data_IF_613298265463
#
_entry.id   IF_613298265463
#
_cell.length_a   1.000
_cell.length_b   1.000
_cell.length_c   1.000
_cell.angle_alpha   90.00
_cell.angle_beta   90.00
_cell.angle_gamma   90.00
#
_symmetry.space_group_name_H-M   'P 1'
#
loop_
_entity.id
_entity.type
_entity.pdbx_description
1 polymer ?
#
# COMPACT_ATOMS: atom_id res chain seq x y z
N UNK A 1 -0.53 8.11 13.43
CA UNK A 1 -1.07 7.33 11.99
C UNK A 1 0.34 7.06 11.49
N UNK A 2 1.13 6.00 11.13
CA UNK A 2 2.07 5.99 10.43
C UNK A 2 2.23 6.39 8.83
N UNK A 3 2.99 7.37 9.00
CA UNK A 3 2.96 8.30 7.24
C UNK A 3 3.19 7.04 6.19
N UNK A 4 2.62 6.44 5.44
CA UNK A 4 3.26 5.68 4.28
C UNK A 4 4.11 6.59 3.17
N UNK A 5 5.57 6.40 2.91
CA UNK A 5 6.07 6.66 1.74
C UNK A 5 6.30 6.22 0.57
N UNK A 6 7.09 6.57 -0.47
CA UNK A 6 7.09 6.32 -1.20
C UNK A 6 8.29 5.16 -1.01
N UNK A 7 8.28 3.68 -1.72
CA UNK A 7 9.42 2.32 -1.15
C UNK A 7 8.44 1.75 -0.16
N UNK A 8 7.96 1.80 0.96
CA UNK A 8 7.01 1.11 1.83
C UNK A 8 5.92 0.51 1.16
N UNK A 9 6.13 -0.97 1.50
CA UNK A 9 5.26 -2.11 1.56
C UNK A 9 3.40 -1.75 1.99
N UNK A 10 2.39 -1.68 1.29
CA UNK A 10 1.30 -1.70 2.03
C UNK A 10 0.61 -3.04 1.69
N UNK A 11 -0.82 -2.98 2.81
CA UNK A 11 -1.41 -4.28 2.74
C UNK A 11 -2.74 -3.30 2.69
N UNK A 12 -3.91 -3.65 1.84
CA UNK A 12 -4.99 -2.94 1.81
C UNK A 12 -5.95 -3.49 3.12
N UNK A 13 -6.87 -2.15 3.58
CA UNK A 13 -7.80 -2.99 5.08
C UNK A 13 -9.14 -3.68 4.48
N UNK A 14 -9.31 -4.53 5.15
CA UNK A 14 -10.42 -5.00 4.51
C UNK A 14 -10.92 -6.60 4.46
N UNK A 15 -11.54 -7.06 3.59
CA UNK A 15 -11.86 -8.93 4.10
C UNK A 15 -11.21 -9.30 3.12
N UNK A 16 -10.65 -8.84 1.92
CA UNK A 16 -10.06 -9.05 1.01
C UNK A 16 -8.54 -8.51 0.90
N UNK A 17 -8.06 -8.56 1.90
CA UNK A 17 -6.47 -8.09 1.80
C UNK A 17 -5.70 -7.83 0.16
N UNK A 18 -5.00 -6.97 0.04
CA UNK A 18 -4.14 -6.63 -1.15
C UNK A 18 -3.01 -6.50 -0.79
N UNK A 19 -1.35 -7.03 -1.15
CA UNK A 19 -0.50 -6.43 -0.52
C UNK A 19 0.11 -5.69 -2.30
N UNK A 20 0.90 -4.45 -1.69
CA UNK A 20 1.43 -3.65 -2.81
C UNK A 20 2.74 -3.01 -2.28
N UNK A 21 3.42 -2.41 -2.77
CA UNK A 21 4.52 -1.61 -2.98
C UNK A 21 3.89 0.10 -3.20
N UNK A 22 4.47 1.12 -2.41
CA UNK A 22 3.81 2.25 -2.66
C UNK A 22 4.81 2.92 -3.76
N UNK A 23 4.49 3.18 -4.77
CA UNK A 23 5.77 3.92 -6.02
C UNK A 23 5.27 5.38 -5.73
N UNK A 24 4.35 6.12 -5.21
CA UNK A 24 4.26 7.48 -5.04
C UNK A 24 3.00 8.03 -3.93
N UNK A 25 3.59 9.31 -3.52
CA UNK A 25 2.93 9.53 -2.31
C UNK A 25 2.25 11.10 -2.93
N UNK A 26 1.49 11.50 -3.12
CA UNK A 26 0.95 12.82 -3.47
C UNK A 26 0.31 13.52 -2.09
N UNK A 27 0.87 13.91 -1.30
CA UNK A 27 0.78 14.73 0.01
C UNK A 27 0.03 16.23 -0.67
N UNK A 28 -1.20 16.16 -0.90
CA UNK A 28 -1.79 17.40 -0.96
C UNK A 28 -2.36 17.85 0.52
N UNK A 29 -1.91 19.01 0.71
CA UNK A 29 -1.93 19.75 2.15
C UNK A 29 -3.07 19.99 2.58
N UNK A 30 -4.18 19.65 2.12
CA UNK A 30 -5.90 19.73 2.25
C UNK A 30 -6.14 18.63 2.78
N UNK A 31 -5.84 17.77 3.86
CA UNK A 31 -6.64 16.39 4.37
C UNK A 31 -6.83 15.06 3.56
N UNK A 32 -6.42 15.05 2.00
CA UNK A 32 -6.44 13.42 2.01
C UNK A 32 -4.76 13.19 1.26
N UNK A 33 -4.31 12.38 2.15
CA UNK A 33 -3.02 11.62 1.69
C UNK A 33 -2.90 10.70 0.70
N UNK A 34 -3.02 11.14 -0.68
CA UNK A 34 -3.58 10.20 -1.61
C UNK A 34 -1.92 9.14 -1.79
N UNK A 35 -1.81 7.82 -2.07
CA UNK A 35 -1.10 6.86 -2.51
C UNK A 35 -0.99 6.59 -3.84
N UNK A 36 0.28 6.35 -4.19
CA UNK A 36 -0.43 5.12 -5.58
C UNK A 36 0.17 3.85 -5.24
N UNK A 37 -0.44 3.08 -5.07
CA UNK A 37 0.43 1.61 -4.98
C UNK A 37 0.03 0.34 -6.28
N UNK A 38 1.67 -0.01 -6.26
CA UNK A 38 1.40 -1.02 -7.14
C UNK A 38 1.17 -2.29 -6.84
N UNK A 39 0.62 -3.24 -7.23
CA UNK A 39 -0.25 -4.50 -6.60
C UNK A 39 0.54 -5.91 -6.83
N UNK A 40 1.26 -6.09 -5.84
CA UNK A 40 2.63 -7.43 -6.07
C UNK A 40 1.66 -8.55 -6.76
N UNK A 41 2.24 -9.24 -7.37
CA UNK A 41 1.66 -10.21 -8.56
C UNK A 41 0.61 -10.33 -9.33
N UNK A 42 0.57 -8.79 -9.75
CA UNK A 42 -0.13 -7.70 -10.67
C UNK A 42 0.76 -7.29 -11.38
N UNK A 43 0.30 -6.45 -12.70
CA UNK A 43 1.05 -5.26 -13.08
C UNK A 43 0.16 -4.02 -13.21
N UNK A 44 -0.93 -4.39 -12.14
CA UNK A 44 -1.94 -2.92 -11.85
C UNK A 44 -1.27 -2.19 -11.02
N UNK A 45 -1.87 -0.78 -11.14
CA UNK A 45 -1.72 0.19 -10.33
C UNK A 45 -2.81 0.83 -9.38
N UNK A 46 -2.88 1.40 -8.31
CA UNK A 46 -3.97 1.89 -8.27
C UNK A 46 -3.73 3.36 -7.00
N UNK A 47 -4.01 4.43 -7.39
CA UNK A 47 -4.18 5.57 -6.62
C UNK A 47 -5.34 5.59 -5.54
N UNK A 48 -5.13 5.32 -4.69
CA UNK A 48 -5.64 5.29 -3.19
C UNK A 48 -5.74 6.40 -1.66
N UNK A 49 -6.53 6.68 -0.81
CA UNK A 49 -6.05 7.20 -0.15
C UNK A 49 -5.35 6.66 0.89
N UNK A 50 -4.64 7.18 1.60
CA UNK A 50 -3.27 6.52 2.57
C UNK A 50 -4.18 5.68 3.66
N UNK A 51 -5.73 5.86 3.82
CA UNK A 51 -6.32 5.22 5.06
C UNK A 51 -6.98 4.23 4.68
N UNK A 52 -6.95 3.61 3.39
CA UNK A 52 -7.36 2.17 3.09
C UNK A 52 -5.90 1.58 3.37
N UNK A 53 -4.78 1.68 3.51
CA UNK A 53 -3.51 1.14 3.58
C UNK A 53 -2.91 0.90 4.99
N UNK A 54 -2.25 -0.10 5.47
CA UNK A 54 -1.55 -0.13 6.08
C UNK A 54 -0.01 -0.05 5.91
N UNK A 55 0.92 -0.03 6.52
CA UNK A 55 2.15 -0.11 6.14
C UNK A 55 2.62 -1.72 7.02
N UNK A 56 3.58 -2.52 6.47
CA UNK A 56 3.57 -3.50 6.47
C UNK A 56 5.27 -3.77 6.40
N UNK A 57 5.45 -4.29 6.86
CA UNK A 57 7.40 -5.27 6.77
C UNK A 57 7.83 -5.90 5.39
N UNK A 58 8.89 -5.77 4.86
CA UNK A 58 9.19 -6.96 3.96
C UNK A 58 8.96 -8.48 4.17
N UNK A 59 8.92 -8.81 5.26
CA UNK A 59 8.71 -10.15 6.16
C UNK A 59 7.18 -10.18 5.41
N UNK A 60 6.93 -9.64 5.89
CA UNK A 60 5.18 -9.29 6.36
C UNK A 60 4.46 -9.78 4.33
N UNK A 61 4.95 -9.03 4.05
CA UNK A 61 4.59 -9.16 2.07
C UNK A 61 4.97 -10.60 1.55
N UNK A 62 6.22 -11.03 2.25
CA UNK A 62 6.60 -12.15 1.56
C UNK A 62 5.94 -13.47 1.73
N UNK A 63 5.37 -13.58 2.78
CA UNK A 63 4.90 -14.12 3.77
C UNK A 63 3.48 -14.51 3.13
N UNK A 64 3.38 -13.56 2.99
CA UNK A 64 1.43 -13.19 2.19
C UNK A 64 1.64 -13.76 0.71
N UNK A 65 2.48 -13.71 0.06
CA UNK A 65 2.87 -13.84 -1.43
C UNK A 65 3.19 -15.33 -1.35
N UNK A 66 3.37 -16.06 -0.47
CA UNK A 66 3.69 -17.82 -0.17
C UNK A 66 2.63 -18.30 0.19
N UNK A 67 1.73 -17.70 0.54
CA UNK A 67 0.49 -18.56 0.96
C UNK A 67 -0.79 -18.22 0.17
N UNK A 68 -0.72 -17.48 -1.12
CA UNK A 68 -1.18 -17.14 -2.19
C UNK A 68 -1.02 -18.69 -2.94
#
# INVERSE_FOLDING_TARGET
>A
MDIVKQGDFVMTKGPSPNIGFCTKNDIDTIYHHWITVHWLGTLESSTIPMDFVRKISKEQAMAYLIRI
#
